data_IF_081676149556
#
_entry.id   IF_081676149556
#
_cell.length_a   1.000
_cell.length_b   1.000
_cell.length_c   1.000
_cell.angle_alpha   90.00
_cell.angle_beta   90.00
_cell.angle_gamma   90.00
#
_symmetry.space_group_name_H-M   'P 1'
#
loop_
_entity.id
_entity.type
_entity.pdbx_description
1 polymer ?
#
# COMPACT_ATOMS: atom_id res chain seq x y z
N UNK A 1 5.67 -12.31 -4.15
CA UNK A 1 3.94 -13.20 -3.70
C UNK A 1 3.42 -11.94 -3.26
N UNK A 2 1.94 -12.74 -3.34
CA UNK A 2 0.81 -12.02 -3.05
C UNK A 2 -0.18 -12.57 -1.77
N UNK A 3 -1.33 -11.48 -1.26
CA UNK A 3 -2.41 -12.73 -0.48
C UNK A 3 -2.99 -13.57 -1.00
N UNK A 4 -3.17 -14.43 -0.18
CA UNK A 4 -3.78 -15.64 -0.16
C UNK A 4 -2.95 -16.71 -0.46
N UNK A 5 -1.41 -16.35 -0.75
CA UNK A 5 -0.12 -17.44 -0.86
C UNK A 5 0.27 -17.94 0.42
N UNK A 6 0.87 -19.27 0.15
CA UNK A 6 1.21 -19.47 1.27
C UNK A 6 3.03 -19.09 1.78
N UNK A 7 3.14 -18.90 2.66
CA UNK A 7 4.72 -18.30 2.68
C UNK A 7 5.44 -19.19 2.36
N UNK A 8 6.85 -19.13 2.17
CA UNK A 8 7.27 -20.20 2.18
C UNK A 8 8.27 -20.41 3.26
N UNK A 9 8.62 -21.45 3.96
CA UNK A 9 9.13 -21.78 5.06
C UNK A 9 10.68 -21.86 4.79
N UNK A 10 11.04 -21.08 5.85
CA UNK A 10 12.79 -20.94 6.08
C UNK A 10 13.57 -20.86 7.26
N UNK A 11 14.46 -21.02 7.41
CA UNK A 11 15.64 -20.98 9.16
C UNK A 11 16.85 -19.52 8.56
N UNK A 12 16.99 -18.79 9.41
CA UNK A 12 17.85 -17.72 9.44
C UNK A 12 18.28 -17.66 10.23
N UNK A 13 19.76 -17.05 10.52
CA UNK A 13 20.32 -16.62 11.77
C UNK A 13 20.15 -15.23 12.02
N UNK A 14 19.34 -15.10 13.60
CA UNK A 14 19.03 -13.66 14.42
C UNK A 14 19.95 -13.03 14.54
N UNK A 15 20.12 -11.64 14.90
CA UNK A 15 21.10 -10.82 15.72
C UNK A 15 21.35 -11.40 16.75
N UNK A 16 21.38 -12.90 17.21
CA UNK A 16 22.15 -12.98 18.44
C UNK A 16 23.00 -14.18 17.99
N UNK A 17 22.76 -14.48 16.67
CA UNK A 17 23.87 -15.74 16.31
C UNK A 17 22.60 -17.09 16.37
N UNK A 18 20.90 -17.02 16.77
CA UNK A 18 20.12 -18.11 16.65
C UNK A 18 19.63 -18.43 16.24
N UNK A 19 19.35 -19.58 15.49
CA UNK A 19 18.99 -20.07 14.25
C UNK A 19 17.13 -19.59 14.53
N UNK A 20 16.29 -19.15 13.41
CA UNK A 20 14.96 -19.12 13.72
C UNK A 20 14.12 -19.26 12.49
N UNK A 21 13.07 -20.11 12.94
CA UNK A 21 12.28 -20.58 11.75
C UNK A 21 11.07 -19.93 11.54
N UNK A 22 10.32 -19.20 10.30
CA UNK A 22 9.44 -19.25 10.43
C UNK A 22 8.37 -19.82 10.67
N UNK A 23 8.08 -21.07 10.46
CA UNK A 23 7.18 -21.62 11.59
C UNK A 23 6.83 -21.79 13.31
N UNK A 24 8.34 -21.40 13.16
CA UNK A 24 8.16 -21.56 14.49
C UNK A 24 7.53 -20.32 15.82
N UNK A 25 8.20 -18.93 14.61
CA UNK A 25 7.30 -17.85 14.87
C UNK A 25 5.87 -18.35 14.77
N UNK A 26 5.23 -18.23 14.09
CA UNK A 26 3.95 -18.87 13.60
C UNK A 26 3.21 -19.91 14.78
N UNK A 27 3.93 -20.62 15.19
CA UNK A 27 3.33 -21.54 16.27
C UNK A 27 2.55 -20.50 17.83
N UNK A 28 3.16 -19.27 17.59
CA UNK A 28 3.08 -18.27 18.55
C UNK A 28 1.86 -17.12 18.19
N UNK A 29 1.63 -17.10 17.15
CA UNK A 29 0.87 -15.97 16.35
C UNK A 29 1.63 -15.75 15.16
N UNK A 30 0.16 -14.58 14.83
CA UNK A 30 0.83 -13.90 13.07
C UNK A 30 2.07 -12.92 13.39
N UNK A 31 2.86 -13.26 11.96
CA UNK A 31 3.84 -12.59 11.81
C UNK A 31 3.97 -11.46 10.88
N UNK A 32 4.24 -10.37 11.04
CA UNK A 32 4.65 -9.39 10.66
C UNK A 32 5.57 -9.29 10.17
N UNK A 33 5.94 -9.63 8.61
CA UNK A 33 7.71 -10.10 8.46
C UNK A 33 7.57 -8.62 7.30
N UNK A 34 8.38 -7.81 7.70
CA UNK A 34 9.56 -6.57 6.82
C UNK A 34 10.57 -6.96 6.59
N UNK A 35 11.16 -6.25 5.29
CA UNK A 35 11.88 -6.86 4.28
C UNK A 35 12.38 -5.14 4.85
N UNK A 36 13.92 -4.89 5.07
CA UNK A 36 14.68 -3.63 4.42
C UNK A 36 16.09 -3.34 3.71
N UNK A 37 16.14 -2.55 3.23
CA UNK A 37 17.70 -2.96 1.92
C UNK A 37 18.89 -2.62 2.63
N UNK A 38 19.19 -1.91 3.71
CA UNK A 38 20.36 -1.63 4.75
C UNK A 38 20.01 -1.40 5.92
N UNK A 39 20.30 -1.98 7.20
CA UNK A 39 20.82 -1.87 8.50
C UNK A 39 20.98 -0.45 8.15
N UNK A 40 20.71 0.06 9.77
CA UNK A 40 21.09 1.39 10.20
C UNK A 40 21.03 2.70 9.18
N UNK A 41 20.44 2.68 7.93
CA UNK A 41 20.49 3.63 7.06
C UNK A 41 19.28 4.63 7.75
N UNK A 42 19.21 5.69 6.64
CA UNK A 42 18.29 6.76 7.60
C UNK A 42 16.39 6.29 7.14
N UNK A 43 15.99 5.60 6.53
CA UNK A 43 14.82 4.83 6.29
C UNK A 43 14.83 4.23 6.79
N UNK A 44 15.52 2.99 6.75
CA UNK A 44 15.15 1.82 7.32
C UNK A 44 15.51 1.77 8.93
N UNK A 45 15.86 2.86 9.43
CA UNK A 45 15.86 2.97 11.15
C UNK A 45 14.78 3.79 11.40
N UNK A 46 14.52 4.43 10.56
CA UNK A 46 12.49 4.71 10.87
C UNK A 46 11.58 4.24 10.88
N UNK A 47 11.86 2.99 9.56
CA UNK A 47 11.07 2.23 9.61
C UNK A 47 11.14 0.83 11.00
N UNK A 48 12.22 0.41 11.16
CA UNK A 48 12.80 -0.84 11.98
C UNK A 48 12.07 0.07 13.67
N UNK A 49 12.08 1.40 14.28
CA UNK A 49 11.66 2.42 14.81
C UNK A 49 10.52 2.66 15.17
N UNK A 50 9.95 2.62 13.77
CA UNK A 50 8.31 2.42 13.93
C UNK A 50 7.81 1.07 14.24
N UNK A 51 8.01 0.20 14.13
CA UNK A 51 7.38 -1.17 14.46
C UNK A 51 7.73 -1.72 15.69
N UNK A 52 8.93 -1.01 16.26
CA UNK A 52 9.62 -1.01 18.03
C UNK A 52 8.28 -0.73 18.64
N UNK A 53 8.21 1.07 18.47
CA UNK A 53 7.44 1.89 18.91
C UNK A 53 5.99 1.70 19.27
N UNK A 54 5.45 0.49 18.31
CA UNK A 54 4.23 -0.11 18.35
C UNK A 54 3.92 -1.38 18.84
N UNK A 55 4.86 -1.39 19.48
CA UNK A 55 5.16 -2.84 20.37
C UNK A 55 4.15 -3.33 21.14
N UNK A 56 3.07 -2.18 21.78
CA UNK A 56 1.94 -2.95 22.90
C UNK A 56 1.06 -3.11 21.80
N UNK A 57 0.94 -2.61 20.91
CA UNK A 57 -0.22 -2.60 19.53
C UNK A 57 -0.03 -3.74 18.51
N UNK A 58 1.14 -4.35 18.44
CA UNK A 58 1.11 -5.86 18.11
C UNK A 58 1.18 -7.20 18.95
N UNK A 59 1.50 -6.59 20.23
CA UNK A 59 1.08 -7.48 21.04
C UNK A 59 -0.01 -7.89 21.49
N UNK A 60 -1.34 -7.01 21.58
CA UNK A 60 -2.66 -6.69 21.75
C UNK A 60 -3.16 -7.18 20.62
N UNK A 61 -2.85 -7.60 19.41
CA UNK A 61 -3.14 -8.32 18.29
C UNK A 61 -2.52 -9.50 18.48
N UNK A 62 -2.39 -9.96 19.02
CA UNK A 62 -1.00 -11.14 19.11
C UNK A 62 -0.22 -11.52 17.95
N UNK A 63 0.08 -10.52 17.15
CA UNK A 63 1.29 -10.62 16.47
C UNK A 63 2.97 -10.65 16.79
N UNK A 64 3.66 -11.00 16.04
CA UNK A 64 5.16 -10.46 16.15
C UNK A 64 5.56 -9.96 15.25
N UNK A 65 6.83 -9.07 15.50
CA UNK A 65 7.66 -8.08 14.45
C UNK A 65 8.64 -9.31 14.03
N UNK A 66 8.87 -9.13 12.67
CA UNK A 66 10.24 -10.18 12.17
C UNK A 66 10.88 -9.18 11.60
N UNK A 67 11.99 -8.56 11.53
CA UNK A 67 12.94 -7.55 10.38
C UNK A 67 13.90 -8.90 9.70
N UNK A 68 13.91 -8.64 8.52
CA UNK A 68 14.81 -9.26 7.21
C UNK A 68 15.93 -8.17 6.37
N UNK A 69 17.07 -8.15 6.64
CA UNK A 69 17.47 -7.37 5.88
C UNK A 69 19.32 -9.39 4.87
N UNK A 70 19.59 -8.54 4.21
CA UNK A 70 20.83 -8.87 3.49
C UNK A 70 22.11 -8.62 4.07
N UNK A 71 22.00 -7.37 5.19
CA UNK A 71 23.10 -7.67 6.09
C UNK A 71 23.90 -8.58 7.25
N UNK A 72 25.14 -8.50 7.16
CA UNK A 72 25.01 -9.85 7.98
C UNK A 72 24.63 -10.02 9.44
N UNK A 73 25.08 -10.85 10.75
CA UNK A 73 24.37 -11.14 11.61
C UNK A 73 25.28 -10.09 12.58
N UNK A 74 25.91 -10.07 12.79
CA UNK A 74 27.10 -8.28 13.49
C UNK A 74 26.26 -7.41 12.98
N UNK A 75 25.82 -6.84 11.76
CA UNK A 75 25.54 -5.79 11.40
C UNK A 75 24.33 -5.63 11.70
N UNK A 76 23.45 -6.69 11.67
CA UNK A 76 22.05 -6.52 12.56
C UNK A 76 21.77 -6.25 14.10
N UNK A 77 23.41 -7.16 14.61
CA UNK A 77 23.29 -7.64 16.13
C UNK A 77 23.32 -5.69 16.68
N UNK A 78 24.89 -5.20 16.21
CA UNK A 78 25.22 -3.57 16.08
C UNK A 78 23.63 -2.45 15.61
N UNK A 79 22.46 -3.05 14.96
CA UNK A 79 21.83 -1.66 14.68
C UNK A 79 20.49 -2.31 15.55
N UNK A 80 20.09 -3.74 16.63
CA UNK A 80 19.10 -4.48 17.15
C UNK A 80 19.93 -3.31 17.92
N UNK A 81 20.68 -3.29 18.93
CA UNK A 81 21.46 -2.42 20.21
C UNK A 81 21.30 -1.44 19.95
N UNK A 82 22.03 -0.90 19.16
CA UNK A 82 21.87 0.77 18.91
C UNK A 82 20.42 1.71 18.91
N UNK A 83 19.56 0.44 18.48
CA UNK A 83 18.08 1.17 18.44
C UNK A 83 17.21 0.45 19.82
N UNK A 84 17.65 -0.61 20.53
CA UNK A 84 17.28 -1.19 21.21
C UNK A 84 15.59 -2.09 20.69
N UNK A 85 15.76 -3.03 20.06
CA UNK A 85 15.03 -3.40 19.29
C UNK A 85 14.67 -4.72 20.27
N UNK A 86 13.14 -4.96 20.51
CA UNK A 86 12.42 -5.75 21.28
C UNK A 86 12.03 -7.68 20.49
N UNK A 87 12.53 -7.02 19.40
CA UNK A 87 11.93 -8.08 18.46
C UNK A 87 13.39 -8.60 17.43
N UNK A 88 13.44 -9.74 17.14
CA UNK A 88 13.95 -10.22 16.00
C UNK A 88 14.13 -9.84 14.64
N UNK A 89 15.84 -9.29 14.44
CA UNK A 89 16.15 -8.93 13.10
C UNK A 89 17.40 -10.16 12.75
N UNK A 90 16.87 -10.90 11.49
CA UNK A 90 17.13 -11.80 10.32
C UNK A 90 18.24 -11.44 10.04
N UNK A 91 18.95 -12.03 9.35
CA UNK A 91 20.26 -12.20 8.30
C UNK A 91 20.01 -13.26 7.47
N UNK A 92 19.64 -12.50 5.95
CA UNK A 92 19.62 -13.57 4.81
C UNK A 92 20.72 -13.10 4.02
N UNK A 93 21.97 -12.91 4.28
CA UNK A 93 23.29 -12.72 3.32
C UNK A 93 23.61 -13.23 2.26
N UNK A 94 22.77 -14.05 1.93
CA UNK A 94 23.14 -14.90 0.30
C UNK A 94 21.76 -14.58 -0.63
N UNK A 95 21.01 -13.84 0.53
CA UNK A 95 19.73 -13.04 0.01
C UNK A 95 18.51 -14.20 -1.02
N UNK A 96 18.38 -15.37 -0.21
CA UNK A 96 17.42 -16.70 -0.70
C UNK A 96 16.21 -16.12 -0.46
N UNK A 97 16.39 -16.11 1.11
CA UNK A 97 14.98 -15.50 1.43
C UNK A 97 13.70 -14.44 0.78
N UNK A 98 14.65 -13.44 0.58
CA UNK A 98 14.67 -11.80 -0.10
C UNK A 98 13.88 -12.71 -1.72
N UNK A 99 14.64 -13.73 -2.18
CA UNK A 99 14.04 -14.35 -3.70
C UNK A 99 12.89 -14.96 -3.35
N UNK A 100 13.06 -16.33 -2.50
CA UNK A 100 11.48 -16.40 -2.22
C UNK A 100 10.68 -16.13 -2.13
N UNK A 101 10.67 -14.73 -1.56
CA UNK A 101 8.90 -13.73 -1.35
C UNK A 101 9.21 -12.72 -2.41
N UNK A 102 9.83 -12.99 -3.21
CA UNK A 102 10.26 -12.04 -4.58
C UNK A 102 10.50 -10.11 -4.32
N UNK A 103 11.17 -10.30 -2.90
CA UNK A 103 11.75 -8.52 -2.84
C UNK A 103 12.74 -8.62 -3.25
N UNK A 104 13.66 -9.60 -3.58
CA UNK A 104 15.14 -9.55 -3.99
C UNK A 104 15.00 -8.65 -5.45
N UNK A 105 16.41 -8.02 -5.50
CA UNK A 105 16.72 -6.93 -7.25
C UNK A 105 17.87 -7.27 -7.45
N UNK A 106 17.60 -7.84 -8.94
CA UNK A 106 19.05 -8.03 -9.53
C UNK A 106 18.36 -9.33 -11.30
N UNK A 107 19.53 -9.07 -11.85
CA UNK A 107 19.38 -9.44 -13.05
C UNK A 107 18.46 -11.06 -13.26
N UNK A 108 19.14 -11.83 -12.68
CA UNK A 108 18.35 -13.22 -12.45
C UNK A 108 17.26 -13.35 -12.03
N UNK A 109 16.74 -12.27 -10.41
CA UNK A 109 14.94 -12.19 -10.31
C UNK A 109 14.33 -11.92 -11.56
N UNK A 110 14.53 -11.90 -12.62
CA UNK A 110 13.74 -11.37 -13.64
C UNK A 110 13.65 -13.15 -14.90
N UNK A 111 14.52 -13.80 -14.44
CA UNK A 111 14.61 -15.17 -15.04
C UNK A 111 13.34 -16.37 -15.12
N UNK A 112 13.15 -15.73 -13.40
CA UNK A 112 11.63 -16.76 -13.16
C UNK A 112 10.25 -15.63 -13.54
N UNK A 113 10.49 -14.65 -13.64
CA UNK A 113 9.33 -14.06 -14.46
C UNK A 113 8.78 -14.13 -15.83
N UNK A 114 10.28 -14.89 -16.43
CA UNK A 114 9.90 -15.18 -18.06
C UNK A 114 9.08 -16.44 -18.08
N UNK A 115 9.17 -17.43 -17.10
CA UNK A 115 8.27 -18.52 -17.55
C UNK A 115 6.73 -18.48 -17.21
N UNK A 116 6.06 -17.34 -16.58
CA UNK A 116 4.48 -16.72 -16.36
C UNK A 116 4.38 -16.05 -16.79
N UNK A 117 4.54 -15.59 -18.20
CA UNK A 117 3.91 -14.26 -18.90
C UNK A 117 4.72 -14.63 -20.57
N UNK A 118 4.29 -15.29 -21.44
CA UNK A 118 3.71 -15.52 -22.39
C UNK A 118 2.48 -14.55 -22.65
N UNK A 119 2.53 -13.43 -22.48
CA UNK A 119 1.59 -12.22 -23.26
C UNK A 119 2.01 -10.63 -22.83
N UNK A 120 2.25 -10.00 -24.03
CA UNK A 120 2.27 -8.41 -24.07
C UNK A 120 4.22 -8.16 -24.17
N UNK A 121 4.54 -8.23 -25.25
CA UNK A 121 5.08 -7.71 -26.17
C UNK A 121 4.94 -5.91 -26.51
N UNK A 122 5.93 -5.15 -26.33
CA UNK A 122 5.88 -3.88 -26.75
C UNK A 122 5.54 -2.87 -25.71
N UNK A 123 6.20 -2.30 -24.98
CA UNK A 123 6.06 -0.86 -24.89
C UNK A 123 7.48 -0.20 -24.09
N UNK A 124 8.73 0.31 -24.90
CA UNK A 124 9.28 1.19 -24.71
C UNK A 124 9.14 1.97 -23.30
N UNK A 125 9.37 2.02 -22.15
CA UNK A 125 9.10 3.33 -21.12
C UNK A 125 10.26 3.73 -21.06
N UNK A 126 10.17 5.35 -20.97
CA UNK A 126 10.39 6.40 -20.10
C UNK A 126 10.75 6.44 -18.71
N UNK A 127 12.10 6.19 -18.19
CA UNK A 127 11.92 5.82 -16.59
C UNK A 127 11.85 7.32 -15.86
N UNK A 128 11.55 7.85 -15.22
CA UNK A 128 11.62 8.92 -14.59
C UNK A 128 12.48 8.69 -13.54
N UNK A 129 13.44 9.60 -13.25
CA UNK A 129 14.86 9.61 -13.04
C UNK A 129 14.76 8.79 -11.29
N UNK A 130 14.92 7.75 -11.46
CA UNK A 130 14.98 7.15 -9.88
C UNK A 130 16.77 6.81 -9.70
N UNK A 131 16.74 7.69 -8.73
CA UNK A 131 18.13 7.94 -8.01
C UNK A 131 18.88 7.13 -8.55
N UNK A 132 20.08 7.41 -8.54
CA UNK A 132 20.68 5.75 -9.47
C UNK A 132 21.23 5.05 -8.29
N UNK A 133 21.20 5.47 -6.96
CA UNK A 133 21.91 4.96 -5.86
C UNK A 133 20.47 3.60 -5.17
N UNK A 134 19.35 4.44 -5.39
CA UNK A 134 17.83 3.53 -4.89
C UNK A 134 17.67 2.42 -5.61
N UNK A 135 18.60 1.89 -7.13
CA UNK A 135 18.66 0.75 -8.18
C UNK A 135 19.55 -0.04 -7.65
N UNK A 136 20.70 0.07 -6.82
CA UNK A 136 21.97 -0.87 -6.68
C UNK A 136 21.29 -1.14 -5.38
N UNK A 137 20.55 -1.26 -4.72
CA UNK A 137 20.17 -1.99 -3.06
C UNK A 137 19.82 -3.37 -3.24
N UNK A 138 20.14 -4.52 -3.26
CA UNK A 138 19.53 -5.76 -3.34
C UNK A 138 18.53 -6.00 -2.99
N UNK A 139 17.89 -5.77 -2.07
CA UNK A 139 16.79 -6.05 -1.91
C UNK A 139 15.16 -4.66 -1.75
N UNK A 140 13.95 -5.10 -1.83
CA UNK A 140 12.70 -3.86 -2.21
C UNK A 140 12.04 -4.12 -0.82
N UNK A 141 12.03 -2.98 0.07
CA UNK A 141 11.32 -2.67 1.19
C UNK A 141 9.53 -2.87 0.94
N UNK A 142 9.80 -4.44 1.79
CA UNK A 142 8.42 -4.61 1.98
C UNK A 142 7.60 -5.31 2.72
N UNK A 143 6.58 -5.09 3.64
CA UNK A 143 6.33 -6.54 5.15
C UNK A 143 5.09 -7.02 4.21
N UNK A 144 4.84 -7.95 4.83
CA UNK A 144 4.29 -9.28 4.60
C UNK A 144 3.39 -9.67 5.91
N UNK A 145 2.01 -9.64 6.00
CA UNK A 145 1.46 -10.23 7.41
C UNK A 145 1.29 -11.62 6.99
N UNK A 146 1.76 -12.53 7.48
CA UNK A 146 1.79 -14.21 7.86
C UNK A 146 0.77 -14.93 8.83
N UNK A 147 -0.43 -15.38 8.34
CA UNK A 147 -1.27 -15.92 9.30
C UNK A 147 -0.64 -17.18 9.62
N UNK A 148 -0.84 -17.79 11.18
CA UNK A 148 -0.44 -18.91 11.86
C UNK A 148 -0.35 -20.76 11.04
N UNK A 149 -1.27 -20.73 9.68
CA UNK A 149 -1.36 -21.76 8.25
C UNK A 149 0.11 -21.26 7.70
N UNK A 150 0.88 -19.95 7.73
CA UNK A 150 1.40 -19.72 6.98
C UNK A 150 0.75 -18.94 5.36
N UNK A 151 -0.45 -18.32 5.71
CA UNK A 151 -1.30 -18.37 4.68
C UNK A 151 -1.17 -16.26 4.48
N UNK A 152 -0.67 -16.08 3.36
CA UNK A 152 0.01 -14.24 3.21
C UNK A 152 -1.33 -13.62 3.61
N UNK A 153 -1.66 -13.23 4.30
CA UNK A 153 -3.10 -12.09 4.70
C UNK A 153 -3.28 -10.60 3.91
N UNK A 154 -1.74 -9.68 3.95
CA UNK A 154 -1.89 -8.56 3.58
C UNK A 154 0.07 -8.88 3.15
N UNK A 155 0.35 -7.79 1.91
CA UNK A 155 1.55 -7.68 1.23
C UNK A 155 1.21 -5.57 1.65
N UNK A 156 2.70 -4.83 2.05
CA UNK A 156 2.59 -3.90 2.10
C UNK A 156 4.12 -3.38 1.02
N UNK A 157 3.78 -2.60 -0.23
CA UNK A 157 5.34 -2.45 -0.72
C UNK A 157 4.85 -0.86 -0.39
N UNK A 158 6.18 -0.08 0.07
CA UNK A 158 6.47 1.30 -0.43
C UNK A 158 7.78 1.19 0.36
N UNK A 159 8.84 2.57 -0.70
CA UNK A 159 10.25 2.15 -0.36
C UNK A 159 10.59 3.07 0.04
N UNK A 160 9.99 4.43 0.52
CA UNK A 160 10.03 6.02 0.90
C UNK A 160 9.48 6.33 2.43
N UNK A 161 8.32 5.66 2.16
CA UNK A 161 7.49 5.71 3.37
C UNK A 161 7.40 4.68 4.39
N UNK A 162 8.36 4.96 4.88
CA UNK A 162 8.99 4.04 6.20
C UNK A 162 7.68 3.85 7.00
N UNK A 163 7.13 4.32 7.49
CA UNK A 163 5.48 4.63 9.05
C UNK A 163 4.69 4.05 8.11
N UNK A 164 4.62 3.49 6.46
CA UNK A 164 3.37 2.93 6.43
C UNK A 164 3.26 1.27 6.43
N UNK A 165 4.31 0.82 6.46
CA UNK A 165 4.89 -0.62 6.64
C UNK A 165 4.04 -1.16 8.09
N UNK A 166 4.25 -0.21 9.24
CA UNK A 166 4.06 -0.73 10.41
C UNK A 166 2.34 -0.33 10.53
N UNK A 167 1.79 0.73 10.12
CA UNK A 167 0.58 1.17 10.69
C UNK A 167 -0.23 0.35 9.72
N UNK A 168 -0.45 0.11 8.67
CA UNK A 168 -0.98 -1.01 7.30
C UNK A 168 -0.72 -2.30 7.85
N UNK A 169 -0.16 -3.07 8.41
CA UNK A 169 0.17 -4.20 8.87
C UNK A 169 -0.79 -4.16 10.10
N UNK A 170 -0.59 -3.39 11.19
CA UNK A 170 -1.44 -3.46 12.58
C UNK A 170 -2.73 -3.23 11.80
N UNK A 171 -3.46 -1.98 11.45
CA UNK A 171 -4.45 -1.40 10.97
C UNK A 171 -5.41 -2.98 10.25
N UNK A 172 -4.33 -3.35 9.44
CA UNK A 172 -5.32 -4.95 9.22
C UNK A 172 -5.39 -5.92 9.90
N UNK A 173 -4.47 -6.07 10.75
CA UNK A 173 -4.59 -7.12 11.61
C UNK A 173 -5.83 -6.51 13.02
N UNK A 174 -6.02 -5.58 13.45
CA UNK A 174 -6.78 -4.76 14.39
C UNK A 174 -8.25 -5.08 13.44
N UNK A 175 -8.61 -5.40 12.29
CA UNK A 175 -9.81 -5.38 11.98
C UNK A 175 -10.09 -7.08 10.98
N UNK A 176 -8.66 -7.75 11.26
CA UNK A 176 -9.06 -8.87 10.59
C UNK A 176 -9.61 -10.16 11.52
N UNK A 177 -10.56 -10.72 11.73
CA UNK A 177 -11.41 -11.62 12.11
C UNK A 177 -9.85 -12.82 11.90
N UNK A 178 -9.66 -13.73 13.68
CA UNK A 178 -8.86 -14.77 13.22
C UNK A 178 -9.00 -15.60 12.46
N UNK A 179 -8.39 -16.35 11.75
CA UNK A 179 -8.93 -17.80 10.90
C UNK A 179 -8.26 -18.64 12.30
N UNK A 180 -10.08 -18.98 12.84
CA UNK A 180 -10.10 -20.40 13.56
C UNK A 180 -9.29 -21.70 13.16
N UNK A 181 -8.93 -22.18 13.55
CA UNK A 181 -8.66 -23.72 12.51
C UNK A 181 -9.75 -24.41 13.01
N UNK A 182 -10.24 -25.68 12.41
CA UNK A 182 -11.30 -26.08 12.67
C UNK A 182 -10.45 -27.42 13.26
N UNK A 183 -10.26 -27.30 14.54
CA UNK A 183 -10.09 -28.67 15.48
C UNK A 183 -10.15 -28.47 16.88
N UNK A 184 -11.22 -28.17 17.42
CA UNK A 184 -11.58 -28.48 18.96
C UNK A 184 -13.24 -28.61 18.61
N UNK A 185 -13.89 -29.65 18.93
CA UNK A 185 -15.08 -30.07 19.17
C UNK A 185 -14.95 -30.24 20.73
N UNK A 186 -16.12 -29.23 21.40
CA UNK A 186 -17.10 -29.34 22.39
C UNK A 186 -18.15 -28.40 22.53
N UNK A 187 -18.94 -28.83 22.86
CA UNK A 187 -20.51 -28.67 22.49
C UNK A 187 -21.65 -27.55 23.45
N UNK A 188 -22.64 -27.30 22.49
CA UNK A 188 -23.80 -26.98 23.48
C UNK A 188 -23.41 -25.54 23.74
N UNK A 189 -24.48 -24.67 22.88
CA UNK A 189 -25.95 -24.32 22.97
C UNK A 189 -26.39 -23.33 21.88
N UNK A 190 -27.51 -23.46 21.55
CA UNK A 190 -28.37 -23.08 20.22
C UNK A 190 -29.86 -22.56 21.82
N UNK A 191 -30.27 -21.55 21.53
CA UNK A 191 -31.14 -20.85 20.38
C UNK A 191 -31.21 -19.57 21.19
N UNK A 192 -31.39 -18.18 20.30
CA UNK A 192 -32.45 -18.05 19.54
C UNK A 192 -32.75 -17.07 18.26
N UNK A 193 -32.80 -17.20 16.98
CA UNK A 193 -33.35 -15.95 16.13
C UNK A 193 -34.24 -15.36 16.53
N UNK A 194 -34.08 -13.82 17.24
CA UNK A 194 -34.90 -12.86 16.70
C UNK A 194 -34.81 -11.67 16.21
N UNK A 195 -35.18 -11.03 15.88
CA UNK A 195 -35.28 -9.26 15.72
C UNK A 195 -34.25 -9.50 14.05
N UNK A 196 -35.07 -9.49 13.33
CA UNK A 196 -35.18 -8.48 12.14
C UNK A 196 -35.82 -7.26 12.52
N UNK A 197 -35.16 -5.82 12.83
CA UNK A 197 -35.55 -4.99 12.58
C UNK A 197 -34.48 -3.64 12.11
N UNK A 198 -34.72 -3.52 10.74
CA UNK A 198 -33.60 -2.45 10.06
C UNK A 198 -34.37 -1.46 10.46
N UNK A 199 -33.94 -0.15 10.68
CA UNK A 199 -34.13 1.53 10.83
C UNK A 199 -32.67 1.59 9.23
N UNK A 200 -34.04 2.20 8.61
CA UNK A 200 -33.41 2.73 7.68
C UNK A 200 -32.68 4.01 8.16
N UNK A 201 -31.32 4.84 7.43
CA UNK A 201 -31.00 5.57 7.29
C UNK A 201 -30.19 6.35 8.21
N UNK A 202 -28.47 5.81 7.77
CA UNK A 202 -27.62 6.53 8.03
C UNK A 202 -26.45 6.36 7.11
N UNK A 203 -26.14 7.26 6.25
CA UNK A 203 -24.84 7.09 5.27
C UNK A 203 -23.78 6.25 5.71
N UNK A 204 -23.83 5.08 4.55
CA UNK A 204 -23.30 3.45 4.60
C UNK A 204 -22.32 4.37 3.75
N UNK A 205 -20.88 4.41 3.45
CA UNK A 205 -20.11 4.57 2.93
C UNK A 205 -19.92 3.73 1.66
N UNK A 206 -19.97 3.99 0.43
CA UNK A 206 -19.92 2.38 -0.75
C UNK A 206 -18.89 1.82 -0.43
N UNK A 207 -19.04 0.79 0.30
CA UNK A 207 -17.79 -0.13 0.46
C UNK A 207 -17.50 -0.72 -1.01
N UNK A 208 -17.44 -0.08 -2.14
CA UNK A 208 -16.83 0.05 -3.53
C UNK A 208 -15.25 -0.32 -3.17
N UNK A 209 -14.80 -1.47 -3.04
CA UNK A 209 -13.25 -1.37 -2.40
C UNK A 209 -12.75 -0.43 -3.71
N UNK A 210 -11.25 0.32 -3.14
CA UNK A 210 -11.14 1.68 -3.82
C UNK A 210 -10.59 1.18 -5.15
N UNK A 211 -10.46 0.17 -5.45
CA UNK A 211 -9.87 -0.40 -6.66
C UNK A 211 -10.76 -1.15 -7.86
N UNK A 212 -11.80 -0.96 -7.42
CA UNK A 212 -13.21 -1.52 -8.20
C UNK A 212 -13.34 -0.09 -8.88
N UNK A 213 -13.58 0.68 -8.86
CA UNK A 213 -14.02 2.16 -9.77
C UNK A 213 -12.99 1.81 -10.90
N UNK A 214 -11.71 1.61 -10.58
CA UNK A 214 -10.63 2.08 -11.67
C UNK A 214 -10.04 0.55 -12.07
N UNK A 215 -10.97 -0.55 -11.90
CA UNK A 215 -10.63 -1.72 -12.50
C UNK A 215 -8.95 -2.11 -12.21
N UNK A 216 -8.77 -1.72 -11.04
CA UNK A 216 -7.22 -2.07 -10.56
C UNK A 216 -6.28 -1.47 -10.69
N UNK A 217 -6.64 -0.03 -11.54
CA UNK A 217 -5.39 0.45 -12.29
C UNK A 217 -5.12 1.89 -11.09
N UNK A 218 -3.76 2.10 -10.79
CA UNK A 218 -3.75 2.94 -9.67
C UNK A 218 -2.88 4.18 -10.31
N UNK A 219 -2.63 4.14 -11.71
CA UNK A 219 -1.91 5.04 -12.05
C UNK A 219 -2.68 5.70 -13.58
N UNK A 220 -2.71 7.04 -13.94
CA UNK A 220 -2.85 7.45 -15.00
C UNK A 220 -1.65 8.26 -15.50
N UNK A 221 -1.80 8.14 -17.10
CA UNK A 221 -0.34 8.73 -17.72
C UNK A 221 -0.15 10.31 -17.95
N UNK A 222 -1.45 10.89 -16.58
CA UNK A 222 -1.35 12.93 -16.54
C UNK A 222 -0.72 12.98 -15.45
N UNK A 223 0.08 13.53 -15.18
CA UNK A 223 0.78 14.55 -14.29
C UNK A 223 -0.28 15.01 -13.56
N UNK A 224 -0.96 14.81 -12.18
CA UNK A 224 -2.52 16.04 -11.43
C UNK A 224 -2.08 16.14 -10.60
N UNK A 225 -1.18 17.53 -9.94
CA UNK A 225 -1.10 18.05 -8.73
C UNK A 225 -2.44 18.02 -8.02
N UNK A 226 -2.49 17.84 -6.73
CA UNK A 226 -4.19 18.07 -5.67
C UNK A 226 -4.39 19.20 -5.68
N UNK A 227 -4.17 19.99 -6.40
CA UNK A 227 -4.55 21.25 -6.36
C UNK A 227 -4.88 22.20 -7.79
N UNK A 228 -4.78 21.07 -8.59
CA UNK A 228 -4.49 21.56 -9.78
C UNK A 228 -6.05 22.00 -10.07
N UNK A 229 -6.62 23.13 -10.82
CA UNK A 229 -8.42 22.76 -11.36
C UNK A 229 -8.36 21.96 -12.40
N UNK A 230 -9.40 21.76 -12.12
CA UNK A 230 -10.10 20.74 -13.38
C UNK A 230 -11.36 21.38 -14.39
N UNK A 231 -11.30 21.68 -15.27
CA UNK A 231 -12.12 22.12 -16.22
C UNK A 231 -13.10 21.22 -17.05
N UNK A 232 -14.46 21.10 -17.03
CA UNK A 232 -14.80 20.25 -18.06
C UNK A 232 -14.81 20.69 -19.38
N UNK A 233 -14.80 20.25 -20.62
CA UNK A 233 -14.29 20.19 -21.76
C UNK A 233 -16.09 20.56 -22.67
N UNK A 234 -16.60 21.52 -22.92
CA UNK A 234 -17.41 21.22 -24.02
C UNK A 234 -17.19 20.51 -25.52
N UNK A 235 -16.76 19.64 -25.12
CA UNK A 235 -16.59 18.66 -26.36
C UNK A 235 -17.65 17.78 -26.99
N UNK A 236 -18.23 18.60 -27.85
CA UNK A 236 -19.27 17.81 -28.80
C UNK A 236 -18.86 17.28 -29.30
N UNK A 237 -18.79 15.47 -28.83
CA UNK A 237 -18.63 14.72 -29.78
C UNK A 237 -19.17 12.76 -28.36
N UNK A 238 -20.86 13.24 -28.30
CA UNK A 238 -21.60 11.79 -27.65
C UNK A 238 -20.39 11.88 -26.36
N UNK A 239 -20.74 12.24 -25.31
CA UNK A 239 -20.35 11.66 -23.97
C UNK A 239 -20.78 9.85 -24.02
N UNK A 240 -19.72 8.65 -23.69
CA UNK A 240 -20.53 7.37 -24.20
C UNK A 240 -21.65 7.44 -22.71
N UNK A 241 -22.73 6.51 -23.18
CA UNK A 241 -23.70 6.53 -22.26
C UNK A 241 -23.07 5.79 -21.39
N UNK A 242 -23.11 6.18 -19.65
CA UNK A 242 -22.78 5.92 -18.75
C UNK A 242 -24.34 5.93 -18.05
N UNK A 243 -24.15 4.52 -16.94
CA UNK A 243 -25.25 4.41 -16.64
C UNK A 243 -25.45 5.52 -15.41
N UNK A 244 -26.81 6.16 -15.10
CA UNK A 244 -27.28 6.67 -14.17
C UNK A 244 -26.54 6.50 -13.19
N UNK A 245 -25.86 7.62 -12.30
CA UNK A 245 -24.95 7.46 -11.53
C UNK A 245 -23.44 6.75 -11.24
N UNK A 246 -23.44 7.09 -12.12
CA UNK A 246 -21.78 6.46 -12.80
C UNK A 246 -20.99 7.47 -12.05
N UNK A 247 -19.89 7.53 -11.29
CA UNK A 247 -18.73 7.87 -10.91
C UNK A 247 -18.24 9.39 -11.65
N UNK A 248 -17.93 8.89 -13.27
CA UNK A 248 -17.28 9.58 -14.49
C UNK A 248 -18.14 11.18 -14.93
N UNK A 249 -19.39 10.32 -14.56
CA UNK A 249 -20.47 11.64 -14.67
C UNK A 249 -20.46 12.65 -14.11
N UNK A 250 -20.43 12.23 -13.12
CA UNK A 250 -20.65 12.72 -11.50
C UNK A 250 -19.40 13.52 -11.37
N UNK A 251 -18.19 13.31 -11.52
CA UNK A 251 -16.77 14.22 -11.62
C UNK A 251 -17.12 15.27 -12.95
N UNK A 252 -17.36 15.15 -14.26
CA UNK A 252 -18.01 16.09 -15.15
C UNK A 252 -18.51 17.02 -14.12
N UNK A 253 -19.99 16.51 -13.88
CA UNK A 253 -21.35 17.97 -13.51
C UNK A 253 -20.79 18.37 -12.15
N UNK A 254 -19.49 18.02 -11.65
CA UNK A 254 -18.64 18.79 -10.48
C UNK A 254 -18.00 19.84 -11.05
N UNK A 255 -16.72 19.62 -12.15
CA UNK A 255 -16.09 20.57 -13.26
C UNK A 255 -16.73 21.69 -13.52
N UNK A 256 -18.19 21.97 -13.68
CA UNK A 256 -18.51 23.23 -13.94
C UNK A 256 -17.90 24.39 -13.29
N UNK A 257 -17.56 24.28 -11.86
CA UNK A 257 -16.70 25.41 -11.20
C UNK A 257 -15.06 25.49 -11.10
N UNK A 258 -14.63 24.44 -12.15
CA UNK A 258 -12.78 24.30 -12.09
C UNK A 258 -12.43 24.08 -10.57
N UNK A 259 -12.88 23.25 -9.78
CA UNK A 259 -12.60 22.54 -8.91
C UNK A 259 -11.33 21.87 -8.86
N UNK A 260 -10.40 21.55 -7.95
CA UNK A 260 -9.15 21.46 -8.07
C UNK A 260 -9.59 19.36 -7.47
N UNK A 261 -8.35 18.54 -7.89
CA UNK A 261 -8.56 16.77 -8.06
C UNK A 261 -9.05 16.80 -6.41
N UNK A 262 -8.36 17.54 -5.21
CA UNK A 262 -8.85 17.14 -3.94
C UNK A 262 -10.20 17.80 -3.35
N UNK A 263 -10.81 18.73 -4.17
CA UNK A 263 -12.13 19.01 -3.99
C UNK A 263 -12.92 18.35 -4.41
N UNK A 264 -12.61 17.25 -5.81
CA UNK A 264 -13.46 16.61 -6.45
C UNK A 264 -13.50 14.93 -5.75
N UNK A 265 -12.61 14.89 -4.84
CA UNK A 265 -12.37 14.15 -3.94
C UNK A 265 -13.11 14.03 -2.92
N UNK A 266 -13.45 14.95 -2.18
CA UNK A 266 -13.82 15.14 -1.16
C UNK A 266 -15.70 15.89 -1.44
N UNK A 267 -15.93 16.03 -2.12
CA UNK A 267 -17.31 16.22 -2.37
C UNK A 267 -18.19 15.05 -3.18
N UNK A 268 -17.14 13.93 -3.48
CA UNK A 268 -17.83 12.89 -4.28
C UNK A 268 -17.45 11.71 -3.18
N UNK A 269 -16.62 11.92 -1.77
CA UNK A 269 -16.80 11.19 -0.76
C UNK A 269 -15.52 10.09 -1.57
N UNK A 270 -14.44 9.91 -2.60
CA UNK A 270 -13.61 9.32 -3.44
C UNK A 270 -12.98 9.43 -2.80
N UNK A 271 -12.10 7.95 -2.48
CA UNK A 271 -10.70 8.11 -2.71
C UNK A 271 -9.37 8.98 -3.31
N UNK A 272 -8.84 9.75 -2.95
CA UNK A 272 -7.84 10.82 -3.35
C UNK A 272 -7.19 10.13 -4.86
N UNK A 273 -6.91 8.77 -4.33
CA UNK A 273 -6.18 7.97 -5.53
C UNK A 273 -7.12 7.26 -6.75
N UNK A 274 -7.97 7.26 -6.38
CA UNK A 274 -9.30 6.65 -7.17
C UNK A 274 -9.63 8.11 -8.05
N UNK A 275 -9.85 9.15 -7.44
CA UNK A 275 -10.21 10.75 -8.05
C UNK A 275 -8.84 10.77 -8.89
N UNK A 276 -7.64 10.82 -8.27
CA UNK A 276 -6.74 11.06 -9.89
C UNK A 276 -6.68 10.41 -11.06
N UNK A 277 -7.37 9.13 -10.90
CA UNK A 277 -6.79 8.17 -11.46
C UNK A 277 -8.02 8.40 -12.90
N UNK A 278 -9.23 8.51 -12.17
CA UNK A 278 -10.65 9.08 -13.46
C UNK A 278 -10.51 10.12 -13.68
N UNK A 279 -10.27 10.88 -12.83
CA UNK A 279 -9.64 12.22 -13.10
C UNK A 279 -8.79 12.26 -14.62
N UNK A 280 -7.60 11.69 -14.74
CA UNK A 280 -6.21 11.46 -15.48
C UNK A 280 -6.91 10.84 -17.43
N UNK A 281 -8.04 9.61 -16.27
CA UNK A 281 -8.14 8.73 -17.60
C UNK A 281 -9.71 10.01 -18.30
N UNK A 282 -10.20 10.55 -17.77
CA UNK A 282 -11.28 11.89 -18.50
C UNK A 282 -10.52 12.71 -18.67
N UNK A 283 -8.98 13.43 -18.56
CA UNK A 283 -8.21 14.78 -19.24
C UNK A 283 -7.69 13.50 -21.21
N UNK A 284 -7.49 11.97 -20.38
CA UNK A 284 -6.58 10.99 -21.54
C UNK A 284 -8.00 10.94 -22.65
N UNK A 285 -9.26 11.13 -22.24
CA UNK A 285 -10.29 11.31 -23.24
C UNK A 285 -10.80 12.34 -23.47
N UNK A 286 -10.46 13.94 -23.25
CA UNK A 286 -10.40 14.81 -23.36
C UNK A 286 -12.10 15.03 -23.29
N UNK A 287 -12.55 14.81 -22.48
CA UNK A 287 -13.52 15.24 -21.48
C UNK A 287 -13.30 16.38 -20.22
N UNK A 288 -12.11 16.31 -19.88
CA UNK A 288 -11.49 17.56 -18.76
C UNK A 288 -10.29 17.81 -19.03
N UNK A 289 -9.98 19.47 -18.76
CA UNK A 289 -8.67 19.93 -19.03
C UNK A 289 -7.62 20.18 -17.76
N UNK A 290 -6.46 19.99 -17.76
CA UNK A 290 -5.89 20.58 -15.90
C UNK A 290 -5.28 21.84 -16.68
N UNK A 291 -5.95 22.71 -15.41
CA UNK A 291 -5.00 24.04 -15.73
C UNK A 291 -3.86 24.21 -14.44
N UNK A 292 -2.70 23.07 -14.86
CA UNK A 292 -1.58 23.42 -14.34
C UNK A 292 -0.34 23.32 -15.01
N UNK A 293 0.15 24.58 -14.95
CA UNK A 293 1.50 24.30 -15.74
C UNK A 293 2.87 22.91 -15.06
N UNK A 294 3.95 22.77 -15.98
CA UNK A 294 4.43 21.91 -15.28
C UNK A 294 5.24 21.94 -14.10
N UNK A 295 5.39 21.28 -12.62
CA UNK A 295 5.96 21.64 -11.75
C UNK A 295 7.00 22.32 -11.51
N UNK A 296 8.25 22.08 -12.76
CA UNK A 296 9.40 23.21 -12.21
C UNK A 296 8.85 24.79 -13.21
N UNK A 297 8.26 25.15 -13.53
CA UNK A 297 7.61 26.56 -14.25
C UNK A 297 7.07 27.54 -13.61
N UNK A 298 6.46 27.04 -12.42
CA UNK A 298 5.90 28.20 -11.26
C UNK A 298 6.69 29.11 -10.30
N UNK A 299 6.18 30.09 -10.02
CA UNK A 299 6.62 30.93 -9.02
C UNK A 299 5.61 30.27 -7.90
N UNK A 300 6.73 30.31 -6.64
CA UNK A 300 6.05 30.18 -5.74
C UNK A 300 4.80 30.39 -4.67
N UNK A 301 4.69 32.32 -5.15
CA UNK A 301 3.35 32.57 -4.75
C UNK A 301 2.36 32.20 -5.63
N UNK A 302 2.53 32.02 -7.08
CA UNK A 302 1.15 31.41 -7.82
C UNK A 302 1.13 29.83 -7.64
N UNK A 303 2.11 29.19 -6.60
CA UNK A 303 1.54 28.10 -5.82
C UNK A 303 1.11 28.39 -4.70
N UNK A 304 1.44 29.62 -3.81
CA UNK A 304 1.05 29.60 -2.67
C UNK A 304 -0.54 29.81 -2.97
N UNK A 305 -0.89 30.53 -4.44
CA UNK A 305 -2.03 30.77 -4.55
C UNK A 305 -3.67 29.62 -4.24
N UNK A 306 -2.55 29.43 -5.29
CA UNK A 306 -3.30 27.45 -6.10
C UNK A 306 -3.53 26.94 -4.50
N UNK A 307 -2.86 26.82 -3.87
CA UNK A 307 -3.03 26.40 -2.79
C UNK A 307 -4.26 26.51 -1.64
N UNK A 308 -4.04 27.97 -1.21
CA UNK A 308 -5.12 28.99 -0.60
C UNK A 308 -6.58 28.69 -1.25
N UNK A 309 -6.64 28.77 -2.45
CA UNK A 309 -7.98 28.78 -3.11
C UNK A 309 -8.03 26.99 -3.15
N UNK A 310 -7.69 26.20 -3.22
CA UNK A 310 -8.30 24.97 -2.54
C UNK A 310 -8.48 24.66 -1.27
N UNK A 311 -7.80 24.94 -0.33
CA UNK A 311 -8.28 25.16 1.32
C UNK A 311 -9.20 25.89 1.26
N UNK A 312 -9.42 26.72 0.46
CA UNK A 312 -10.77 27.61 1.04
C UNK A 312 -12.10 26.88 -0.01
N UNK A 313 -11.75 26.53 -1.14
CA UNK A 313 -12.55 25.26 -1.57
C UNK A 313 -13.44 24.53 -1.13
N UNK A 314 -12.13 23.62 -0.30
CA UNK A 314 -12.16 22.48 0.69
C UNK A 314 -13.34 22.98 2.10
N UNK A 315 -13.09 24.00 2.57
CA UNK A 315 -13.85 24.57 3.58
C UNK A 315 -15.31 25.51 3.49
N UNK A 316 -15.54 25.41 2.47
CA UNK A 316 -16.51 25.57 1.98
C UNK A 316 -17.70 24.12 1.77
N UNK A 317 -17.36 23.38 1.96
CA UNK A 317 -17.92 21.90 1.64
C UNK A 317 -18.58 21.48 3.11
#
# INVERSE_FOLDING_TARGET
MIAGEKAPDFTLYDHTGRPRKLSAFLSEGPVVLFFFPLASSPICTAQACHFRDLSSEFAAVGAQRVGISTDTVDKQAHFAQQRAFDYPLLSDADGVVSELFGVRRGRLARLRRSFVARDAARRRRHTRRRGLLARLLPVRRATFVIDTDRTILKVVSSELRASVHADQALRFLQNHKPHRSPHVHEAMDEPTDEWFTDPETADEPSLVRPYTLTGGRTDSDVELPLDAPVEALDTTAKPPRWRRNDVRGQILTCCVHSPSVAEIAARLSLPLGATRFLVGDLVTQGYLRVHAPPADSMAIDERRELIRRTLSGLRAL
#
